data_IF_884267382926
#
_entry.id   IF_884267382926
#
_cell.length_a   1.000
_cell.length_b   1.000
_cell.length_c   1.000
_cell.angle_alpha   90.00
_cell.angle_beta   90.00
_cell.angle_gamma   90.00
#
_symmetry.space_group_name_H-M   'P 1'
#
loop_
_entity.id
_entity.type
_entity.pdbx_description
1 polymer ?
#
# COMPACT_ATOMS: atom_id res chain seq x y z
N UNK A 1 -15.17 35.02 -39.40
CA UNK A 1 -14.53 33.44 -39.77
C UNK A 1 -13.58 33.29 -39.75
N UNK A 2 -12.54 33.37 -39.58
CA UNK A 2 -10.99 33.43 -39.55
C UNK A 2 -10.43 31.62 -38.97
N UNK A 3 -9.99 30.92 -39.83
CA UNK A 3 -9.48 29.79 -39.75
C UNK A 3 -8.15 30.33 -39.44
N UNK A 4 -7.60 29.59 -38.42
CA UNK A 4 -6.27 29.18 -38.15
C UNK A 4 -5.95 28.06 -37.37
N UNK A 5 -5.78 26.93 -37.86
CA UNK A 5 -5.75 25.55 -37.09
C UNK A 5 -4.45 26.16 -36.36
N UNK A 6 -3.98 25.66 -35.14
CA UNK A 6 -2.67 26.12 -34.23
C UNK A 6 -2.48 24.81 -33.94
N UNK A 7 -1.64 23.77 -34.16
CA UNK A 7 -1.50 22.33 -34.29
C UNK A 7 -0.22 22.85 -32.99
N UNK A 8 -0.53 22.91 -31.72
CA UNK A 8 1.10 23.21 -30.94
C UNK A 8 1.24 21.80 -30.28
N UNK A 9 2.58 21.31 -30.84
CA UNK A 9 3.13 20.52 -30.58
C UNK A 9 4.38 20.80 -29.26
N UNK A 10 3.86 20.33 -28.17
CA UNK A 10 4.91 21.10 -26.72
C UNK A 10 5.01 19.74 -25.92
N UNK A 11 6.38 19.61 -26.35
CA UNK A 11 7.29 18.62 -25.80
C UNK A 11 6.80 17.94 -24.22
N UNK A 12 8.06 16.75 -24.59
CA UNK A 12 7.02 15.69 -23.23
C UNK A 12 8.64 16.39 -22.33
N UNK A 13 8.20 16.87 -21.00
CA UNK A 13 8.64 16.59 -19.55
C UNK A 13 9.08 15.24 -19.47
N UNK A 14 10.34 15.20 -19.58
CA UNK A 14 11.31 13.88 -19.52
C UNK A 14 11.60 14.16 -17.65
N UNK A 15 10.66 13.67 -16.96
CA UNK A 15 10.81 13.58 -15.46
C UNK A 15 12.38 12.81 -15.80
N UNK A 16 13.43 13.22 -15.18
CA UNK A 16 14.20 13.12 -15.14
C UNK A 16 14.14 12.38 -13.15
N UNK A 17 14.13 11.17 -13.07
CA UNK A 17 13.93 10.81 -11.77
C UNK A 17 15.67 10.91 -11.04
N UNK A 18 15.72 11.73 -10.17
CA UNK A 18 17.03 11.73 -9.70
C UNK A 18 17.14 10.71 -9.01
N UNK A 19 16.97 9.28 -8.50
CA UNK A 19 17.65 8.10 -7.52
C UNK A 19 18.90 8.35 -7.07
N UNK A 20 19.21 9.17 -6.45
CA UNK A 20 20.12 9.58 -5.00
C UNK A 20 20.06 8.03 -4.46
N UNK A 21 20.54 6.61 -4.65
CA UNK A 21 20.86 5.37 -3.84
C UNK A 21 22.10 5.02 -4.25
N UNK A 22 22.94 5.38 -3.88
CA UNK A 22 24.44 4.90 -4.00
C UNK A 22 24.86 3.44 -4.75
N UNK A 23 25.80 3.53 -5.35
CA UNK A 23 25.88 2.04 -6.88
C UNK A 23 27.11 1.41 -5.70
N UNK A 24 26.69 0.43 -5.87
CA UNK A 24 28.03 -0.56 -5.73
C UNK A 24 27.64 -1.80 -7.03
N UNK A 25 28.77 -1.88 -7.69
CA UNK A 25 28.83 -2.53 -9.18
C UNK A 25 27.95 -4.13 -9.72
N UNK A 26 27.68 -4.17 -10.43
CA UNK A 26 28.09 -5.31 -11.39
C UNK A 26 26.83 -5.92 -11.65
N UNK A 27 26.74 -6.60 -12.92
CA UNK A 27 26.21 -7.44 -13.75
C UNK A 27 24.46 -7.29 -14.04
N UNK A 28 24.25 -7.09 -15.20
CA UNK A 28 23.11 -7.83 -16.14
C UNK A 28 22.52 -9.15 -15.93
N UNK A 29 21.15 -9.24 -15.10
CA UNK A 29 20.53 -10.07 -15.65
C UNK A 29 18.67 -9.86 -15.11
N UNK A 30 18.18 -9.35 -15.97
CA UNK A 30 16.68 -9.15 -15.91
C UNK A 30 15.83 -10.57 -15.77
N UNK A 31 15.52 -10.26 -14.21
CA UNK A 31 14.75 -11.51 -13.69
C UNK A 31 13.79 -10.30 -13.32
N UNK A 32 12.63 -10.07 -13.88
CA UNK A 32 11.38 -9.62 -13.89
C UNK A 32 10.74 -10.04 -12.39
N UNK A 33 11.00 -11.13 -11.78
CA UNK A 33 10.57 -11.27 -10.53
C UNK A 33 10.76 -10.10 -9.23
N UNK A 34 9.50 -9.23 -8.78
CA UNK A 34 9.61 -8.97 -7.93
C UNK A 34 9.57 -10.10 -6.55
N UNK A 35 10.70 -9.98 -6.83
CA UNK A 35 11.14 -10.86 -4.68
C UNK A 35 11.34 -8.99 -4.77
N UNK A 36 9.75 -8.73 -3.90
CA UNK A 36 9.19 -7.99 -2.82
C UNK A 36 10.42 -8.72 -1.61
N UNK A 37 10.99 -7.51 -1.81
CA UNK A 37 12.16 -8.01 -0.38
C UNK A 37 11.11 -8.25 0.85
N UNK A 38 11.42 -10.01 0.95
CA UNK A 38 10.67 -9.84 1.80
C UNK A 38 10.74 -8.90 3.58
N UNK A 39 10.43 -7.64 3.78
CA UNK A 39 10.13 -7.08 4.67
C UNK A 39 10.02 -7.92 5.84
N UNK A 40 11.07 -8.02 6.98
CA UNK A 40 10.88 -9.04 7.89
C UNK A 40 9.65 -8.86 8.84
N UNK A 41 8.42 -9.23 8.39
CA UNK A 41 7.47 -9.30 9.18
C UNK A 41 7.36 -9.82 10.19
N UNK A 42 7.15 -9.55 11.20
CA UNK A 42 6.50 -10.56 12.57
C UNK A 42 5.40 -10.89 12.61
N UNK A 43 5.31 -12.10 12.21
CA UNK A 43 3.83 -13.02 12.35
C UNK A 43 3.44 -12.86 13.80
N UNK A 44 2.05 -12.91 14.07
CA UNK A 44 1.35 -13.10 14.80
C UNK A 44 0.09 -13.89 15.10
N UNK A 45 -0.14 -15.19 15.76
CA UNK A 45 -1.17 -16.34 15.42
C UNK A 45 -1.73 -15.49 16.06
N UNK A 46 -3.43 -15.73 15.62
CA UNK A 46 -4.13 -16.23 16.42
C UNK A 46 -5.08 -15.18 15.70
N UNK A 47 -6.35 -14.58 16.30
CA UNK A 47 -7.08 -13.39 15.63
C UNK A 47 -7.54 -12.21 16.27
N UNK A 48 -6.86 -11.30 14.97
CA UNK A 48 -7.05 -10.11 15.31
C UNK A 48 -8.19 -8.93 15.03
N UNK A 49 -9.26 -8.74 16.35
CA UNK A 49 -10.51 -7.50 15.98
C UNK A 49 -9.90 -5.91 15.91
N UNK A 50 -10.37 -5.43 14.42
CA UNK A 50 -10.02 -4.15 14.38
C UNK A 50 -11.10 -3.74 13.70
N UNK A 51 -11.30 -2.50 13.97
CA UNK A 51 -12.33 -1.27 13.64
C UNK A 51 -12.26 0.19 12.98
N UNK A 52 -12.33 0.96 12.09
CA UNK A 52 -11.99 1.72 11.47
C UNK A 52 -12.90 2.41 10.51
N UNK A 53 -12.08 3.49 10.00
CA UNK A 53 -12.79 4.61 9.17
C UNK A 53 -13.22 3.27 7.73
N UNK A 54 -14.26 3.85 7.02
CA UNK A 54 -14.56 3.17 6.02
C UNK A 54 -13.92 3.73 4.73
N UNK A 55 -13.40 4.90 4.92
CA UNK A 55 -12.79 5.68 3.71
C UNK A 55 -11.40 4.78 3.66
N UNK A 56 -10.72 4.36 4.67
CA UNK A 56 -9.48 3.31 4.03
C UNK A 56 -9.49 2.02 4.13
N UNK A 57 -11.08 1.50 4.24
CA UNK A 57 -11.35 -0.18 4.53
C UNK A 57 -10.58 -0.58 2.83
N UNK A 58 -10.52 -0.35 1.81
CA UNK A 58 -10.17 -1.09 0.71
C UNK A 58 -8.49 -1.22 1.00
N UNK A 59 -7.51 -0.23 1.19
CA UNK A 59 -6.20 -0.22 2.01
C UNK A 59 -6.08 -0.93 2.67
N UNK A 60 -7.04 -1.23 3.74
CA UNK A 60 -6.69 -2.26 4.82
C UNK A 60 -6.87 -3.47 4.31
N UNK A 61 -8.21 -3.74 3.61
CA UNK A 61 -8.45 -5.36 2.96
C UNK A 61 -6.80 -5.37 2.43
N UNK A 62 -6.04 -4.83 1.41
CA UNK A 62 -4.64 -5.35 0.36
C UNK A 62 -4.13 -5.92 1.70
N UNK A 63 -4.03 -5.01 2.61
CA UNK A 63 -2.94 -5.39 3.69
C UNK A 63 -3.22 -6.11 4.30
N UNK A 64 -4.41 -6.41 4.69
CA UNK A 64 -4.73 -7.83 5.27
C UNK A 64 -4.60 -9.27 4.55
N UNK A 65 -4.96 -8.99 3.17
CA UNK A 65 -4.50 -9.77 2.20
C UNK A 65 -2.87 -10.24 2.49
N UNK A 66 -1.79 -9.58 2.32
CA UNK A 66 -0.63 -9.65 1.99
C UNK A 66 -0.07 -10.24 3.35
N UNK A 67 -0.69 -9.40 4.46
CA UNK A 67 -0.25 -9.87 5.71
C UNK A 67 -0.47 -11.59 5.99
N UNK A 68 -1.60 -11.87 5.63
CA UNK A 68 -2.29 -13.32 5.34
C UNK A 68 -1.34 -13.92 4.66
N UNK A 69 -1.40 -13.69 3.83
CA UNK A 69 -0.17 -14.45 2.68
C UNK A 69 1.45 -14.81 3.12
N UNK A 70 2.10 -13.47 4.15
CA UNK A 70 2.82 -13.88 4.69
C UNK A 70 2.95 -14.45 6.46
N UNK A 71 1.54 -14.65 6.89
CA UNK A 71 1.57 -14.92 8.52
C UNK A 71 0.40 -15.73 8.01
N UNK A 72 0.07 -16.88 7.81
CA UNK A 72 -0.84 -17.85 7.44
C UNK A 72 -1.44 -18.53 8.65
N UNK A 73 -0.98 -18.21 10.01
CA UNK A 73 -1.58 -18.33 11.54
C UNK A 73 -2.30 -17.17 11.74
N UNK A 74 -1.95 -16.10 10.95
CA UNK A 74 -3.19 -14.80 11.64
C UNK A 74 -4.49 -14.77 10.96
N UNK A 75 -5.25 -13.87 10.92
CA UNK A 75 -6.67 -14.22 10.89
C UNK A 75 -6.54 -12.31 11.49
N UNK A 76 -6.90 -11.52 10.35
CA UNK A 76 -7.37 -9.78 10.81
C UNK A 76 -8.63 -9.83 10.20
N UNK A 77 -9.63 -9.42 11.03
CA UNK A 77 -11.22 -9.18 10.77
C UNK A 77 -11.11 -7.51 11.31
N UNK A 78 -11.18 -6.32 9.70
CA UNK A 78 -11.37 -5.58 10.13
C UNK A 78 -12.88 -4.85 9.76
N UNK A 79 -13.24 -4.27 10.54
CA UNK A 79 -14.43 -3.92 10.70
C UNK A 79 -14.71 -2.29 9.74
N UNK A 80 -15.22 -1.79 8.61
CA UNK A 80 -15.09 -0.62 8.50
C UNK A 80 -16.68 0.19 9.22
N UNK A 81 -16.58 0.74 10.30
CA UNK A 81 -17.45 0.99 11.13
C UNK A 81 -17.39 2.38 10.80
N UNK A 82 -16.28 3.10 10.18
CA UNK A 82 -16.10 4.99 10.36
C UNK A 82 -15.07 5.25 11.62
N UNK A 83 -14.45 6.18 11.18
CA UNK A 83 -13.43 6.45 12.52
C UNK A 83 -14.02 7.12 13.84
N UNK A 84 -15.15 7.34 13.85
CA UNK A 84 -15.56 7.95 15.10
C UNK A 84 -15.84 6.54 15.95
N UNK A 85 -16.71 5.75 15.34
CA UNK A 85 -16.90 3.99 16.08
C UNK A 85 -15.70 3.69 16.46
N UNK A 86 -14.62 3.75 15.23
CA UNK A 86 -13.07 3.00 15.35
C UNK A 86 -12.55 3.08 16.35
N UNK A 87 -12.81 4.46 16.98
CA UNK A 87 -11.51 5.31 17.74
C UNK A 87 -12.37 5.01 18.87
N UNK A 88 -13.27 4.77 19.33
CA UNK A 88 -14.82 4.69 20.35
C UNK A 88 -14.58 3.32 20.96
N UNK A 89 -14.48 2.04 19.64
CA UNK A 89 -13.94 0.97 19.98
C UNK A 89 -12.88 0.35 20.67
N UNK A 90 -11.79 1.18 19.94
CA UNK A 90 -10.36 0.83 20.04
C UNK A 90 -10.17 1.09 21.82
N UNK A 91 -10.79 2.84 22.01
CA UNK A 91 -10.45 3.00 23.58
C UNK A 91 -11.22 2.33 24.69
N UNK A 92 -12.18 1.95 24.43
CA UNK A 92 -13.22 0.99 25.12
C UNK A 92 -12.39 -0.88 24.82
N UNK A 93 -11.44 -0.61 24.64
CA UNK A 93 -10.41 -2.36 24.74
C UNK A 93 -11.23 -3.01 23.54
N UNK A 94 -12.59 -2.80 22.70
CA UNK A 94 -13.11 -3.68 22.22
C UNK A 94 -12.03 -4.56 21.00
N UNK A 95 -11.29 -3.25 20.25
CA UNK A 95 -10.68 -3.70 19.33
C UNK A 95 -9.14 -3.36 19.23
N UNK A 96 -8.11 -4.23 18.68
CA UNK A 96 -6.73 -4.28 18.91
C UNK A 96 -6.23 -2.75 18.15
N UNK A 97 -7.12 -2.48 17.03
CA UNK A 97 -6.66 -1.12 16.29
C UNK A 97 -7.86 -0.85 15.46
#
# INVERSE_FOLDING_TARGET
MNTLAVTAAVAGISIVLAACGSSDDSSTSSDSGSSSSAMDVTCVDGSIQAAGSSAQANAITEWVTAYQIACPESTIDYQPVGSGAGVESFVSGQVSF
#
